data_IF_814872574628
#
_entry.id   IF_814872574628
#
_cell.length_a   1.000
_cell.length_b   1.000
_cell.length_c   1.000
_cell.angle_alpha   90.00
_cell.angle_beta   90.00
_cell.angle_gamma   90.00
#
_symmetry.space_group_name_H-M   'P 1'
#
loop_
_entity.id
_entity.type
_entity.pdbx_description
1 polymer ?
#
# COMPACT_ATOMS: atom_id res chain seq x y z
N UNK A 1 19.71 1.05 -29.13
CA UNK A 1 19.85 2.01 -28.68
C UNK A 1 18.34 2.54 -27.81
N UNK A 2 18.02 1.73 -26.93
CA UNK A 2 16.91 1.87 -26.31
C UNK A 2 16.76 2.68 -25.37
N UNK A 3 16.68 4.13 -25.14
CA UNK A 3 16.69 4.92 -24.37
C UNK A 3 15.44 5.05 -23.97
N UNK A 4 14.54 4.05 -23.00
CA UNK A 4 13.23 4.26 -22.60
C UNK A 4 12.83 3.37 -21.82
N UNK A 5 13.19 1.92 -21.48
CA UNK A 5 13.10 1.13 -20.22
C UNK A 5 13.59 1.67 -19.25
N UNK A 6 14.98 1.99 -19.25
CA UNK A 6 15.54 2.33 -17.67
C UNK A 6 15.25 3.36 -16.75
N UNK A 7 14.32 4.56 -17.76
CA UNK A 7 14.06 5.21 -17.15
C UNK A 7 12.90 5.25 -16.40
N UNK A 8 11.41 4.12 -16.78
CA UNK A 8 10.55 4.19 -15.93
C UNK A 8 10.92 2.81 -15.15
N UNK A 9 12.14 1.55 -15.08
CA UNK A 9 12.64 1.04 -13.83
C UNK A 9 12.95 2.11 -13.12
N UNK A 10 13.47 3.03 -13.34
CA UNK A 10 13.92 4.39 -12.43
C UNK A 10 13.20 4.72 -10.94
N UNK A 11 12.25 5.18 -12.57
CA UNK A 11 10.92 6.04 -11.12
C UNK A 11 10.26 4.75 -10.87
N UNK A 12 9.96 3.92 -11.35
CA UNK A 12 9.53 2.90 -10.11
C UNK A 12 10.20 2.64 -9.28
N UNK A 13 11.10 3.10 -9.12
CA UNK A 13 12.12 2.10 -7.68
C UNK A 13 12.43 3.23 -7.24
N UNK A 14 12.10 4.55 -7.65
CA UNK A 14 11.64 5.88 -6.76
C UNK A 14 10.84 5.75 -5.97
N UNK A 15 9.81 5.81 -6.40
CA UNK A 15 8.13 5.75 -6.22
C UNK A 15 7.90 4.92 -5.07
N UNK A 16 8.36 3.39 -5.53
CA UNK A 16 8.39 2.88 -4.16
C UNK A 16 9.44 2.79 -2.91
N UNK A 17 10.08 3.18 -3.06
CA UNK A 17 11.20 3.82 -2.37
C UNK A 17 10.52 5.04 -1.57
N UNK A 18 10.09 6.14 -2.19
CA UNK A 18 9.32 7.44 -1.36
C UNK A 18 8.01 6.75 -0.55
N UNK A 19 7.09 5.93 -1.20
CA UNK A 19 5.60 5.19 -0.53
C UNK A 19 6.51 4.35 0.65
N UNK A 20 7.37 3.41 0.90
CA UNK A 20 8.08 3.27 1.89
C UNK A 20 8.28 3.93 3.06
N UNK A 21 8.84 5.41 2.90
CA UNK A 21 9.17 6.45 3.76
C UNK A 21 8.16 7.27 4.27
N UNK A 22 7.27 7.67 3.33
CA UNK A 22 6.32 8.66 3.82
C UNK A 22 4.48 8.05 4.63
N UNK A 23 4.74 6.40 4.16
CA UNK A 23 3.35 6.48 4.68
C UNK A 23 3.96 5.87 6.59
N UNK A 24 4.87 5.55 6.62
CA UNK A 24 5.13 5.20 8.32
C UNK A 24 5.59 6.94 9.08
N UNK A 25 5.85 7.93 8.34
CA UNK A 25 5.93 9.87 8.62
C UNK A 25 4.48 10.05 9.05
N UNK A 26 3.36 9.52 7.94
CA UNK A 26 1.97 10.48 7.93
C UNK A 26 1.09 9.27 8.97
N UNK A 27 1.68 8.04 9.24
CA UNK A 27 1.02 6.95 10.09
C UNK A 27 -0.58 6.57 9.23
N UNK A 28 -0.10 6.73 7.77
CA UNK A 28 -0.90 5.85 7.15
C UNK A 28 -0.61 4.55 7.17
N UNK A 29 -1.57 3.61 6.46
CA UNK A 29 -1.48 2.24 6.27
C UNK A 29 -0.99 2.23 4.09
N UNK A 30 0.24 2.07 3.80
CA UNK A 30 0.10 1.67 2.53
C UNK A 30 -0.65 0.15 2.14
N UNK A 31 -1.33 0.83 0.46
CA UNK A 31 -2.06 -0.53 -0.08
C UNK A 31 -0.90 -1.65 -0.61
N UNK A 32 0.15 -1.18 -1.26
CA UNK A 32 1.03 -1.81 -1.96
C UNK A 32 1.56 -3.10 -0.59
N UNK A 33 1.99 -2.50 0.53
CA UNK A 33 2.23 -3.73 1.32
C UNK A 33 1.33 -4.21 1.85
N UNK A 34 0.10 -4.08 1.81
CA UNK A 34 -1.20 -4.69 2.12
C UNK A 34 -1.17 -5.85 0.94
N UNK A 35 -1.01 -5.46 0.04
CA UNK A 35 -1.38 -5.88 -1.27
C UNK A 35 -0.13 -7.46 -1.06
N UNK A 36 1.06 -6.97 -0.62
CA UNK A 36 2.18 -7.94 -0.60
C UNK A 36 1.57 -8.99 0.42
N UNK A 37 1.41 -7.98 1.60
CA UNK A 37 1.36 -9.19 2.78
C UNK A 37 0.11 -10.22 2.33
N UNK A 38 -1.26 -9.46 1.94
CA UNK A 38 -2.16 -10.27 1.40
C UNK A 38 -2.12 -11.65 0.19
N UNK A 39 -1.03 -11.28 -0.81
CA UNK A 39 -0.75 -12.25 -1.77
C UNK A 39 0.52 -13.08 -1.01
N UNK A 40 1.22 -13.12 0.40
CA UNK A 40 1.65 -13.80 0.94
C UNK A 40 1.13 -14.94 2.14
N UNK A 41 0.03 -14.30 2.92
CA UNK A 41 -0.88 -15.13 3.44
C UNK A 41 -2.18 -15.63 3.25
N UNK A 42 -2.85 -15.02 2.40
CA UNK A 42 -3.97 -15.31 1.48
C UNK A 42 -3.77 -15.79 0.18
N UNK A 43 -3.05 -16.44 -0.27
CA UNK A 43 -3.08 -16.26 -2.25
C UNK A 43 -4.44 -16.97 -2.83
N UNK A 44 -5.06 -17.01 -2.31
CA UNK A 44 -6.60 -17.78 -2.70
C UNK A 44 -7.75 -16.57 -2.13
N UNK A 45 -7.63 -15.80 -1.53
CA UNK A 45 -8.44 -14.74 -1.69
C UNK A 45 -8.50 -13.45 -2.40
N UNK A 46 -9.66 -12.66 -2.61
CA UNK A 46 -9.71 -11.31 -3.22
C UNK A 46 -8.89 -10.24 -2.00
N UNK A 47 -8.19 -9.50 -2.25
CA UNK A 47 -7.91 -8.58 -1.70
C UNK A 47 -8.86 -6.79 -1.75
N UNK A 48 -8.72 -6.71 -0.83
CA UNK A 48 -10.02 -5.45 -1.14
C UNK A 48 -9.28 -4.29 -2.12
N UNK A 49 -10.43 -3.29 -2.09
CA UNK A 49 -9.94 -2.42 -3.11
C UNK A 49 -9.38 -1.16 -2.11
N UNK A 50 -8.47 -0.65 -2.97
CA UNK A 50 -7.98 0.81 -1.89
C UNK A 50 -8.76 1.63 -1.21
N UNK A 51 -9.80 1.57 -1.79
CA UNK A 51 -10.89 2.62 -1.03
C UNK A 51 -11.97 1.70 0.27
N UNK A 52 -11.90 0.40 0.30
CA UNK A 52 -12.41 -0.33 1.48
C UNK A 52 -11.57 -0.92 2.35
N UNK A 53 -9.60 -0.91 1.99
CA UNK A 53 -8.97 -0.92 3.25
C UNK A 53 -8.80 0.28 3.61
N UNK A 54 -9.00 1.48 2.84
CA UNK A 54 -8.78 2.77 3.99
C UNK A 54 -10.00 3.22 4.78
N UNK A 55 -10.94 2.96 3.99
CA UNK A 55 -12.82 2.61 5.04
C UNK A 55 -12.57 1.83 6.05
N UNK A 56 -11.67 0.72 6.00
CA UNK A 56 -12.12 -0.29 7.33
C UNK A 56 -10.72 0.04 8.06
N UNK A 57 -9.70 0.77 7.98
CA UNK A 57 -8.67 1.20 8.37
C UNK A 57 -9.16 2.32 9.41
N UNK A 58 -9.66 2.95 8.58
CA UNK A 58 -10.91 3.80 9.72
C UNK A 58 -12.14 3.90 10.45
N UNK A 59 -12.48 2.99 10.27
CA UNK A 59 -13.79 2.52 10.77
C UNK A 59 -13.49 1.49 11.96
N UNK A 60 -12.20 1.03 11.69
CA UNK A 60 -11.46 0.08 12.34
C UNK A 60 -10.65 0.83 13.99
N UNK A 61 -10.51 2.40 13.50
CA UNK A 61 -9.83 3.81 14.61
C UNK A 61 -11.10 3.60 14.72
N UNK A 62 -12.28 4.06 14.78
CA UNK A 62 -13.65 4.78 14.84
C UNK A 62 -14.12 4.13 16.20
N UNK A 63 -13.81 2.21 15.51
CA UNK A 63 -14.27 1.59 16.77
C UNK A 63 -14.12 1.33 18.19
N UNK A 64 -12.59 1.53 17.75
CA UNK A 64 -11.79 1.70 19.29
C UNK A 64 -11.92 3.39 20.24
N UNK A 65 -12.51 4.01 19.83
CA UNK A 65 -12.98 5.33 20.37
C UNK A 65 -14.78 5.23 21.05
N UNK A 66 -15.27 4.11 21.08
CA UNK A 66 -16.67 3.85 21.70
C UNK A 66 -16.13 3.26 23.20
N UNK A 67 -15.86 3.69 23.86
CA UNK A 67 -15.52 3.50 25.23
C UNK A 67 -17.04 4.91 26.15
#
# INVERSE_FOLDING_TARGET
MSWWGTKFEAIKKAYNNLDKAIYPLIGLPSYEKYLEHFKKNHPEGTPLSRKEFFKEAQDSKEKNIKC
#
